data_IF_137817141267
#
_entry.id   IF_137817141267
#
_cell.length_a   1.000
_cell.length_b   1.000
_cell.length_c   1.000
_cell.angle_alpha   90.00
_cell.angle_beta   90.00
_cell.angle_gamma   90.00
#
_symmetry.space_group_name_H-M   'P 1'
#
loop_
_entity.id
_entity.type
_entity.pdbx_description
1 polymer ?
#
# COMPACT_ATOMS: atom_id res chain seq x y z
N UNK A 1 -47.72 -22.38 5.61
CA UNK A 1 -48.53 -22.71 4.35
C UNK A 1 -47.73 -21.17 3.43
N UNK A 2 -47.25 -22.07 2.45
CA UNK A 2 -46.17 -21.50 1.30
C UNK A 2 -47.48 -20.85 0.59
N UNK A 3 -47.58 -19.67 0.05
CA UNK A 3 -48.31 -19.18 -1.20
C UNK A 3 -47.51 -17.38 -1.30
N UNK A 4 -46.71 -17.29 -2.10
CA UNK A 4 -47.26 -16.93 -3.55
C UNK A 4 -48.11 -15.90 -4.00
N UNK A 5 -47.92 -15.03 -4.53
CA UNK A 5 -47.19 -14.44 -6.01
C UNK A 5 -47.54 -13.03 -6.40
N UNK A 6 -46.96 -12.27 -6.71
CA UNK A 6 -46.82 -11.38 -7.89
C UNK A 6 -46.61 -9.67 -7.76
N UNK A 7 -45.68 -9.01 -8.59
CA UNK A 7 -45.46 -8.02 -8.73
C UNK A 7 -44.03 -7.74 -9.01
N UNK A 8 -43.89 -7.92 -10.54
CA UNK A 8 -44.43 -7.29 -11.82
C UNK A 8 -43.49 -5.84 -12.12
N UNK A 9 -42.50 -6.23 -12.80
CA UNK A 9 -42.24 -4.70 -14.21
C UNK A 9 -41.23 -3.38 -13.97
N UNK A 10 -40.73 -3.42 -15.53
CA UNK A 10 -39.65 -2.53 -15.47
C UNK A 10 -38.56 -2.63 -15.50
N UNK A 11 -37.59 -2.95 -16.38
CA UNK A 11 -37.57 -2.45 -18.00
C UNK A 11 -37.23 -0.99 -17.84
N UNK A 12 -35.48 -0.90 -18.23
CA UNK A 12 -35.24 0.74 -18.82
C UNK A 12 -34.06 1.05 -18.20
N UNK A 13 -32.85 1.46 -18.30
CA UNK A 13 -32.56 1.46 -19.77
C UNK A 13 -30.82 2.39 -19.26
N UNK A 14 -29.77 2.06 -20.81
CA UNK A 14 -28.70 2.04 -20.58
C UNK A 14 -28.51 3.57 -21.19
N UNK A 15 -27.79 4.35 -20.33
CA UNK A 15 -27.24 5.97 -20.62
C UNK A 15 -26.06 5.93 -21.28
N UNK A 16 -25.78 6.24 -22.33
CA UNK A 16 -24.61 6.59 -23.34
C UNK A 16 -23.96 7.61 -23.55
N UNK A 17 -22.95 7.00 -23.54
CA UNK A 17 -21.70 7.82 -23.93
C UNK A 17 -21.64 8.92 -24.09
N UNK A 18 -21.21 10.17 -23.49
CA UNK A 18 -20.93 11.89 -23.70
C UNK A 18 -20.02 12.17 -24.42
N UNK A 19 -19.68 12.03 -25.66
CA UNK A 19 -18.65 12.59 -26.41
C UNK A 19 -19.07 13.94 -26.28
N UNK A 20 -17.74 14.70 -25.74
CA UNK A 20 -17.67 15.76 -26.26
C UNK A 20 -16.51 16.16 -27.55
N UNK A 21 -16.96 16.66 -28.62
CA UNK A 21 -16.02 16.74 -29.78
C UNK A 21 -16.26 18.32 -29.55
N UNK A 22 -14.73 18.95 -30.35
CA UNK A 22 -14.36 20.13 -29.83
C UNK A 22 -13.10 20.60 -31.24
N UNK A 23 -13.60 20.82 -32.23
CA UNK A 23 -12.78 21.69 -32.93
C UNK A 23 -12.06 21.18 -34.06
N UNK A 24 -12.77 21.15 -35.51
CA UNK A 24 -12.63 20.97 -36.77
C UNK A 24 -11.29 22.47 -36.69
N UNK A 25 -10.22 22.50 -37.53
CA UNK A 25 -10.02 23.44 -38.29
C UNK A 25 -9.05 22.69 -39.22
N UNK A 26 -8.81 22.47 -40.58
CA UNK A 26 -8.24 22.03 -41.63
C UNK A 26 -7.83 23.14 -42.28
N UNK A 27 -6.39 23.12 -42.29
CA UNK A 27 -5.49 23.48 -43.29
C UNK A 27 -4.07 23.67 -42.61
N UNK A 28 -2.97 23.61 -44.39
CA UNK A 28 -1.85 22.33 -44.22
C UNK A 28 -0.83 23.68 -43.81
N UNK A 29 0.25 22.82 -43.26
CA UNK A 29 2.15 22.68 -42.91
C UNK A 29 2.28 23.47 -42.08
N UNK A 30 3.42 22.39 -41.32
CA UNK A 30 4.83 22.76 -40.88
C UNK A 30 4.47 23.09 -39.38
N UNK A 31 4.95 21.82 -38.63
CA UNK A 31 5.98 22.49 -37.52
C UNK A 31 5.48 22.91 -36.61
N UNK A 32 6.07 22.93 -35.19
CA UNK A 32 5.96 23.95 -33.91
C UNK A 32 5.23 23.56 -32.92
N UNK A 33 4.74 22.51 -32.22
CA UNK A 33 4.53 22.87 -30.84
C UNK A 33 4.59 23.72 -29.95
N UNK A 34 3.40 24.73 -29.97
CA UNK A 34 2.98 25.38 -28.52
C UNK A 34 2.03 25.80 -28.48
N UNK A 35 1.54 25.65 -26.83
CA UNK A 35 0.71 26.21 -26.05
C UNK A 35 -0.85 25.46 -25.83
N UNK A 36 -0.95 25.21 -24.81
CA UNK A 36 -2.04 25.80 -23.38
C UNK A 36 -1.65 25.49 -21.92
N UNK A 37 -1.45 26.07 -21.55
CA UNK A 37 -1.36 26.14 -19.92
C UNK A 37 -2.73 25.53 -19.56
N UNK A 38 -3.05 24.26 -18.88
CA UNK A 38 -3.67 23.86 -18.03
C UNK A 38 -3.19 23.84 -16.73
N UNK A 39 -3.62 24.46 -15.58
CA UNK A 39 -2.90 23.83 -13.99
C UNK A 39 -3.21 22.42 -13.82
N UNK A 40 -1.74 21.92 -14.25
CA UNK A 40 -1.84 20.96 -13.53
C UNK A 40 -1.52 20.95 -12.04
N UNK A 41 -2.38 20.64 -11.20
CA UNK A 41 -2.08 20.89 -9.79
C UNK A 41 -0.39 20.00 -9.45
N UNK A 42 0.17 20.77 -9.30
CA UNK A 42 1.87 19.90 -9.23
C UNK A 42 1.65 18.71 -8.32
N UNK A 43 1.31 17.74 -8.45
CA UNK A 43 1.35 16.62 -7.78
C UNK A 43 2.94 16.34 -7.50
N UNK A 44 3.94 17.24 -6.93
CA UNK A 44 5.47 17.03 -6.85
C UNK A 44 5.29 15.69 -6.94
N UNK A 45 5.98 15.47 -7.99
CA UNK A 45 6.94 14.17 -8.46
C UNK A 45 7.61 13.99 -7.20
N UNK A 46 7.59 13.36 -6.00
CA UNK A 46 8.85 12.87 -5.52
C UNK A 46 10.10 12.00 -6.17
N UNK A 47 10.88 12.58 -6.16
CA UNK A 47 12.15 12.48 -6.70
C UNK A 47 12.25 11.05 -5.68
N UNK A 48 12.40 10.41 -6.71
CA UNK A 48 12.97 8.67 -6.32
C UNK A 48 14.31 8.73 -5.50
N UNK A 49 14.23 8.88 -4.28
CA UNK A 49 15.09 8.77 -3.23
C UNK A 49 15.78 7.52 -3.37
N UNK A 50 16.39 6.88 -4.55
CA UNK A 50 16.94 5.11 -4.32
C UNK A 50 17.93 5.19 -3.01
N UNK A 51 18.32 6.22 -2.47
CA UNK A 51 19.53 5.96 -1.52
C UNK A 51 18.64 6.00 0.00
N UNK A 52 17.18 5.75 -0.08
CA UNK A 52 16.38 5.89 1.31
C UNK A 52 15.94 4.37 1.41
N UNK A 53 15.76 4.15 2.76
CA UNK A 53 15.01 2.32 3.31
C UNK A 53 13.39 2.72 2.97
N UNK A 54 13.10 1.79 2.65
CA UNK A 54 11.94 1.29 2.35
C UNK A 54 11.01 1.46 3.62
N UNK A 55 9.78 1.94 4.07
CA UNK A 55 9.28 2.30 5.32
C UNK A 55 7.37 1.92 4.67
N UNK A 56 7.10 1.22 5.55
CA UNK A 56 5.72 0.12 5.24
C UNK A 56 4.93 0.67 6.56
N UNK A 57 3.72 0.81 6.60
CA UNK A 57 2.40 0.86 7.56
C UNK A 57 1.75 0.25 7.56
N UNK A 58 1.73 -0.61 8.46
CA UNK A 58 0.18 -1.84 8.83
C UNK A 58 -0.28 -2.39 9.85
N UNK A 59 -1.87 -2.27 9.88
CA UNK A 59 -2.22 -3.20 11.41
C UNK A 59 -1.78 -4.36 11.07
N UNK A 60 -1.96 -4.71 12.68
CA UNK A 60 -1.82 -6.00 13.10
C UNK A 60 -2.98 -7.20 13.34
N UNK A 61 -3.05 -7.90 12.79
CA UNK A 61 -4.20 -8.91 12.45
C UNK A 61 -4.16 -9.82 13.81
N UNK A 62 -3.25 -9.63 14.97
CA UNK A 62 -3.14 -10.03 16.25
C UNK A 62 -2.02 -9.90 16.81
N UNK A 63 -2.25 -10.19 18.09
CA UNK A 63 -1.44 -10.00 19.25
C UNK A 63 0.03 -10.53 18.40
N UNK A 64 0.87 -9.85 18.79
CA UNK A 64 2.22 -10.46 18.97
C UNK A 64 2.90 -11.57 19.31
N UNK A 65 3.27 -12.64 18.77
CA UNK A 65 3.84 -13.62 18.62
C UNK A 65 5.46 -13.65 19.42
N UNK A 66 5.45 -13.93 20.85
CA UNK A 66 6.93 -13.99 21.19
C UNK A 66 7.91 -15.12 21.28
N UNK A 67 8.64 -15.66 20.57
CA UNK A 67 9.36 -16.51 20.24
C UNK A 67 10.80 -16.42 21.00
N UNK A 68 11.84 -17.10 21.34
CA UNK A 68 12.77 -17.14 21.48
C UNK A 68 13.86 -15.64 21.56
N UNK A 69 13.56 -15.48 20.26
CA UNK A 69 14.92 -14.25 19.44
C UNK A 69 14.23 -14.27 18.88
N UNK A 70 12.91 -13.86 18.69
CA UNK A 70 12.49 -12.93 17.79
C UNK A 70 10.73 -12.30 18.00
N UNK A 71 10.32 -11.44 17.49
CA UNK A 71 8.79 -11.50 17.84
C UNK A 71 7.86 -11.03 16.82
N UNK A 72 6.85 -12.35 16.16
CA UNK A 72 6.46 -12.35 15.00
C UNK A 72 5.63 -11.24 15.24
N UNK A 73 5.36 -10.69 13.99
CA UNK A 73 3.93 -9.75 13.77
C UNK A 73 3.52 -9.92 12.58
N UNK A 74 2.03 -9.74 12.67
CA UNK A 74 1.43 -10.46 11.17
C UNK A 74 0.69 -9.06 10.68
N UNK A 75 0.74 -8.99 9.21
CA UNK A 75 -0.32 -8.08 8.37
C UNK A 75 -0.95 -8.71 7.27
N UNK A 76 -2.32 -8.43 7.20
CA UNK A 76 -3.16 -9.13 6.23
C UNK A 76 -3.05 -7.92 4.61
N UNK A 77 -2.94 -6.36 5.24
CA UNK A 77 -2.27 -5.66 3.96
C UNK A 77 -1.15 -4.74 4.58
N UNK A 78 -0.07 -4.08 4.07
CA UNK A 78 0.77 -3.01 3.95
C UNK A 78 0.21 -1.60 3.27
N UNK A 79 0.39 -0.13 3.39
CA UNK A 79 0.86 0.92 2.69
C UNK A 79 2.48 1.23 2.85
N UNK A 80 2.29 1.54 1.28
CA UNK A 80 3.82 2.16 1.10
C UNK A 80 3.89 3.56 1.81
N UNK A 81 5.00 3.96 2.61
CA UNK A 81 5.64 5.27 2.82
C UNK A 81 5.95 6.12 2.33
N UNK A 82 7.86 4.95 2.39
CA UNK A 82 8.66 4.84 0.73
C UNK A 82 8.62 3.39 0.55
N UNK A 83 9.08 3.81 -0.80
CA UNK A 83 9.02 2.15 -1.30
C UNK A 83 10.03 2.48 -2.49
N UNK A 84 11.48 2.96 -2.61
CA UNK A 84 12.04 2.85 -3.82
C UNK A 84 12.44 2.05 -4.76
N UNK A 85 11.97 0.75 -4.49
CA UNK A 85 12.14 -0.42 -4.93
C UNK A 85 11.17 -1.36 -5.38
N UNK A 86 10.32 -0.62 -5.11
CA UNK A 86 8.69 -1.06 -5.52
C UNK A 86 8.31 -2.05 -4.96
N UNK A 87 8.56 -2.46 -3.74
CA UNK A 87 8.70 -3.97 -3.28
C UNK A 87 6.93 -3.86 -2.55
N UNK A 88 6.35 -2.98 -2.32
CA UNK A 88 4.98 -3.18 -1.98
C UNK A 88 3.92 -4.32 -2.15
N UNK A 89 4.36 -4.43 -3.53
CA UNK A 89 3.01 -5.12 -4.19
C UNK A 89 3.38 -6.34 -3.97
N UNK A 90 4.58 -6.75 -4.02
CA UNK A 90 4.90 -8.37 -3.09
C UNK A 90 4.44 -8.43 -1.89
N UNK A 91 4.53 -6.98 -0.92
CA UNK A 91 4.21 -7.43 0.79
C UNK A 91 2.37 -6.84 0.64
N UNK A 92 2.03 -6.34 -0.17
CA UNK A 92 0.36 -5.86 0.35
C UNK A 92 -0.49 -7.49 -0.26
N UNK A 93 -0.01 -8.26 -1.48
CA UNK A 93 -1.16 -9.12 -2.37
C UNK A 93 -1.74 -10.10 -1.18
N UNK A 94 -0.96 -10.78 -0.31
CA UNK A 94 -0.90 -11.33 1.10
C UNK A 94 -0.50 -11.40 2.42
N UNK A 95 -0.55 -10.15 2.17
CA UNK A 95 -0.15 -9.74 3.77
C UNK A 95 1.45 -10.04 3.74
N UNK A 96 2.18 -9.96 5.58
CA UNK A 96 3.48 -10.20 5.27
C UNK A 96 3.44 -10.49 6.97
N UNK A 97 4.49 -11.48 7.12
CA UNK A 97 4.89 -11.52 8.89
C UNK A 97 6.45 -11.06 8.61
N UNK A 98 6.48 -10.28 9.78
CA UNK A 98 8.13 -9.80 10.24
C UNK A 98 8.52 -10.50 11.05
N UNK A 99 9.41 -11.49 10.84
CA UNK A 99 10.59 -12.00 12.16
C UNK A 99 11.04 -10.92 12.87
N UNK A 100 10.90 -10.43 13.38
CA UNK A 100 11.66 -8.99 13.99
C UNK A 100 12.48 -9.70 15.33
N UNK A 101 13.90 -9.27 15.37
CA UNK A 101 14.73 -9.88 16.46
C UNK A 101 14.44 -9.12 17.65
N UNK A 102 14.76 -9.59 18.69
CA UNK A 102 13.93 -9.00 20.29
C UNK A 102 15.05 -8.01 20.78
N UNK A 103 16.22 -7.78 19.88
CA UNK A 103 16.94 -6.94 20.37
C UNK A 103 16.99 -5.48 19.37
N UNK A 104 16.00 -5.68 17.83
CA UNK A 104 15.30 -4.36 17.42
C UNK A 104 14.21 -4.31 18.72
N UNK A 105 13.23 -5.22 18.36
CA UNK A 105 11.66 -4.91 19.08
C UNK A 105 11.86 -4.77 20.70
N UNK A 106 13.13 -4.76 21.44
CA UNK A 106 13.41 -4.16 22.61
C UNK A 106 13.84 -2.72 22.60
N UNK A 107 14.48 -2.29 21.82
CA UNK A 107 14.21 -0.96 21.41
C UNK A 107 13.08 0.08 21.14
N UNK A 108 12.62 -0.66 20.78
CA UNK A 108 11.06 0.37 20.29
C UNK A 108 10.09 0.42 21.71
N UNK A 109 9.57 1.82 21.42
CA UNK A 109 8.86 2.16 22.67
C UNK A 109 7.75 1.79 22.51
N UNK A 110 6.79 1.95 23.43
CA UNK A 110 5.57 1.75 23.74
C UNK A 110 4.99 0.05 23.40
N UNK A 111 5.92 -0.39 23.32
CA UNK A 111 6.20 -2.22 23.62
C UNK A 111 4.72 -2.70 23.97
N UNK A 112 4.32 -2.11 25.39
CA UNK A 112 2.74 -2.48 25.53
C UNK A 112 1.49 -1.82 24.42
N UNK A 113 1.89 -1.38 23.75
CA UNK A 113 0.54 -0.89 22.79
C UNK A 113 0.81 -1.76 21.33
N UNK A 114 1.82 -2.54 21.85
CA UNK A 114 1.32 -3.71 20.57
C UNK A 114 0.82 -4.85 20.73
N UNK A 115 -0.29 -4.99 19.85
CA UNK A 115 -1.10 -5.86 20.00
C UNK A 115 -2.41 -5.63 19.14
N UNK A 116 -3.22 -6.43 18.80
CA UNK A 116 -4.09 -6.62 17.75
C UNK A 116 -4.92 -4.83 17.34
N UNK A 117 -4.54 -4.65 15.92
CA UNK A 117 -5.49 -3.77 15.49
C UNK A 117 -4.32 -1.84 15.63
N UNK A 118 -3.39 -2.34 16.44
CA UNK A 118 -2.46 -1.13 16.39
C UNK A 118 -1.75 -1.31 15.04
N UNK A 119 -1.33 0.14 14.36
CA UNK A 119 -0.95 0.37 13.29
C UNK A 119 0.87 0.63 13.95
N UNK A 120 1.52 0.14 13.10
CA UNK A 120 2.96 -0.10 12.70
C UNK A 120 3.29 0.36 11.96
N UNK A 121 4.54 1.10 11.97
CA UNK A 121 5.20 1.73 11.29
C UNK A 121 6.59 1.02 11.16
N UNK A 122 6.98 0.28 10.05
CA UNK A 122 8.12 -0.58 10.10
C UNK A 122 8.85 -0.14 8.76
N UNK A 123 10.89 0.10 9.10
CA UNK A 123 11.69 0.69 8.33
C UNK A 123 12.31 -0.83 8.00
N UNK A 124 12.26 -1.43 6.63
CA UNK A 124 13.07 -2.16 6.06
C UNK A 124 14.87 -1.92 5.75
N UNK A 125 15.63 -2.63 5.42
CA UNK A 125 16.74 -2.47 5.03
C UNK A 125 16.62 -1.95 2.97
N UNK A 126 17.63 -1.72 2.68
CA UNK A 126 17.45 -1.40 1.07
C UNK A 126 17.21 -2.03 0.33
N UNK A 127 18.01 -3.50 0.49
CA UNK A 127 17.45 -4.69 -0.27
C UNK A 127 17.41 -5.94 0.87
N UNK A 128 15.78 -5.76 1.18
CA UNK A 128 15.49 -6.56 2.02
C UNK A 128 15.26 -8.31 1.56
N UNK A 129 15.77 -9.03 2.54
CA UNK A 129 15.42 -10.66 1.72
C UNK A 129 14.03 -10.66 2.08
N UNK A 130 13.59 -11.44 1.43
CA UNK A 130 12.14 -12.13 1.44
C UNK A 130 11.62 -13.64 1.10
N UNK A 131 10.65 -14.30 1.86
CA UNK A 131 10.68 -15.67 1.40
C UNK A 131 9.43 -15.28 0.10
N UNK A 132 9.80 -16.25 -0.42
CA UNK A 132 8.36 -16.91 -1.69
C UNK A 132 7.49 -17.89 -1.02
N UNK A 133 7.07 -17.43 0.27
CA UNK A 133 6.03 -17.56 0.90
C UNK A 133 4.52 -16.97 0.55
N UNK A 134 3.34 -17.44 1.07
CA UNK A 134 2.26 -16.38 0.79
C UNK A 134 1.60 -16.87 2.46
N UNK A 135 1.77 -15.67 3.38
CA UNK A 135 2.27 -14.24 2.99
C UNK A 135 3.88 -14.62 2.97
N UNK A 136 4.59 -13.56 2.20
CA UNK A 136 6.37 -13.49 2.31
C UNK A 136 6.06 -13.04 4.00
N UNK A 137 7.55 -13.67 4.37
CA UNK A 137 8.07 -13.47 5.58
C UNK A 137 9.59 -12.98 5.74
N UNK A 138 9.47 -11.41 6.47
CA UNK A 138 10.76 -10.11 6.21
C UNK A 138 12.16 -11.25 7.75
N UNK A 139 12.73 -11.42 7.22
CA UNK A 139 13.47 -11.85 8.40
C UNK A 139 14.41 -10.86 9.06
N UNK A 140 14.80 -10.98 10.66
CA UNK A 140 14.85 -10.15 11.53
C UNK A 140 16.25 -8.81 11.33
N UNK A 141 17.28 -9.21 10.71
CA UNK A 141 18.38 -8.78 9.48
C UNK A 141 18.03 -8.00 8.81
N UNK A 142 16.54 -8.09 8.00
CA UNK A 142 16.28 -7.31 6.77
C UNK A 142 15.01 -6.07 7.66
N UNK A 143 15.68 -5.85 9.26
CA UNK A 143 14.33 -5.54 9.87
C UNK A 143 15.32 -4.05 10.48
N UNK A 144 14.60 -2.96 10.16
CA UNK A 144 15.67 -1.81 10.75
C UNK A 144 15.48 -1.57 12.41
N UNK A 145 14.21 -1.00 12.05
CA UNK A 145 13.05 -0.34 13.23
C UNK A 145 11.47 -0.81 12.87
N UNK A 146 11.42 -1.28 14.07
CA UNK A 146 9.33 -1.12 14.53
C UNK A 146 9.02 -0.10 15.01
N UNK A 147 7.74 -0.07 15.00
CA UNK A 147 7.31 0.96 16.28
C UNK A 147 6.03 1.53 15.82
N UNK A 148 4.84 1.63 17.10
CA UNK A 148 3.77 2.17 17.18
C UNK A 148 3.63 3.41 16.45
N UNK A 149 2.68 3.75 15.54
CA UNK A 149 2.15 4.71 15.18
C UNK A 149 0.97 5.21 15.95
N UNK A 150 0.91 6.52 16.58
CA UNK A 150 -0.10 7.16 17.45
C UNK A 150 -0.72 7.79 16.05
N UNK A 151 -1.98 7.48 16.34
CA UNK A 151 -3.25 8.27 15.60
C UNK A 151 -3.80 9.48 16.05
#
# INVERSE_FOLDING_TARGET
MKKMVIGSVLLGSVFVMSGCTSGLNTSASEGQTTKRTGEISTSTTNEINYESNPIFEGRLIGDPVIDKNSVILSFESVDAVNDPESIHDVLDSNGVVLNVDKTIFDKTKHKEKFKQGALVEFTLTKTPALTYSIPPQVPGDSIKSVQIKDN
#
